data_IF_657633939777
#
_entry.id   IF_657633939777
#
_cell.length_a   1.000
_cell.length_b   1.000
_cell.length_c   1.000
_cell.angle_alpha   90.00
_cell.angle_beta   90.00
_cell.angle_gamma   90.00
#
_symmetry.space_group_name_H-M   'P 1'
#
loop_
_entity.id
_entity.type
_entity.pdbx_description
1 polymer ?
#
# COMPACT_ATOMS: atom_id res chain seq x y z
N UNK A 1 -0.99 8.27 -7.98
CA UNK A 1 -1.60 8.09 -7.25
C UNK A 1 -0.62 8.23 -5.78
N UNK A 2 -1.63 8.77 -4.79
CA UNK A 2 -0.84 9.12 -3.47
C UNK A 2 -1.85 8.34 -2.46
N UNK A 3 -1.46 7.51 -2.05
CA UNK A 3 -2.32 6.59 -0.99
C UNK A 3 -1.79 6.68 0.72
N UNK A 4 -2.46 7.15 1.79
CA UNK A 4 -2.40 7.00 3.22
C UNK A 4 -2.69 5.93 4.25
N UNK A 5 -2.09 5.03 4.72
CA UNK A 5 -2.58 3.93 5.13
C UNK A 5 -2.98 4.37 6.50
N UNK A 6 -3.62 3.40 7.33
CA UNK A 6 -3.47 4.01 8.94
C UNK A 6 -3.97 4.84 8.93
N UNK A 7 -5.44 5.23 8.51
CA UNK A 7 -5.79 6.73 8.99
C UNK A 7 -6.89 6.11 10.04
N UNK A 8 -7.28 6.50 11.45
CA UNK A 8 -7.80 6.47 12.44
C UNK A 8 -8.79 6.95 12.95
N UNK A 9 -8.67 8.71 12.31
CA UNK A 9 -9.39 9.51 13.33
C UNK A 9 -10.04 10.65 12.18
N UNK A 10 -11.20 11.60 12.80
CA UNK A 10 -11.73 12.34 11.46
C UNK A 10 -10.52 12.95 11.92
N UNK A 11 -9.59 13.60 12.72
CA UNK A 11 -8.90 14.86 12.56
C UNK A 11 -7.65 14.11 11.18
N UNK A 12 -7.55 13.37 11.48
CA UNK A 12 -6.44 12.88 9.96
C UNK A 12 -7.17 12.99 8.80
N UNK A 13 -8.51 12.27 8.64
CA UNK A 13 -9.64 12.36 7.37
C UNK A 13 -9.24 13.80 6.83
N UNK A 14 -9.76 14.35 8.13
CA UNK A 14 -10.35 16.10 7.62
C UNK A 14 -9.06 16.57 7.08
N UNK A 15 -7.75 16.19 7.69
CA UNK A 15 -6.44 17.06 6.94
C UNK A 15 -5.93 16.48 6.19
N UNK A 16 -6.03 15.67 5.89
CA UNK A 16 -5.74 14.57 4.40
C UNK A 16 -6.27 14.71 3.21
N UNK A 17 -6.89 15.77 3.06
CA UNK A 17 -7.89 16.35 1.74
C UNK A 17 -7.91 16.22 0.43
N UNK A 18 -6.03 15.95 0.18
CA UNK A 18 -5.78 15.42 -1.23
C UNK A 18 -4.88 14.49 -1.33
N UNK A 19 -5.66 13.44 -0.95
CA UNK A 19 -4.92 11.86 -1.02
C UNK A 19 -6.27 11.62 -2.32
N UNK A 20 -5.09 10.09 -2.81
CA UNK A 20 -6.08 9.86 -4.02
C UNK A 20 -6.76 8.07 -3.30
N UNK A 21 -6.20 7.82 -2.23
CA UNK A 21 -6.49 6.56 -1.37
C UNK A 21 -6.40 7.17 -0.05
N UNK A 22 -6.89 6.43 0.42
CA UNK A 22 -7.07 6.21 1.87
C UNK A 22 -7.29 4.87 2.68
N UNK A 23 -6.16 4.34 3.30
CA UNK A 23 -6.12 2.99 3.69
C UNK A 23 -7.01 2.75 5.02
N UNK A 24 -7.58 1.89 4.91
CA UNK A 24 -8.32 1.64 6.47
C UNK A 24 -7.57 0.23 7.07
N UNK A 25 -7.19 -0.20 8.05
CA UNK A 25 -7.29 -1.38 8.75
C UNK A 25 -8.61 -2.14 9.46
N UNK A 26 -9.02 -2.87 9.08
CA UNK A 26 -10.74 -3.09 9.62
C UNK A 26 -10.44 -4.58 10.21
N UNK A 27 -11.22 -4.56 11.43
CA UNK A 27 -11.61 -6.21 12.24
C UNK A 27 -13.15 -6.38 12.09
N UNK A 28 -13.30 -7.58 12.79
CA UNK A 28 -15.00 -7.90 13.16
C UNK A 28 -15.15 -6.83 14.85
N UNK A 29 -14.23 -6.72 15.27
CA UNK A 29 -13.96 -5.53 16.34
C UNK A 29 -12.83 -4.59 16.47
N UNK A 30 -13.55 -3.36 16.63
CA UNK A 30 -12.62 -2.26 16.68
C UNK A 30 -11.35 -2.97 18.20
N UNK A 31 -10.36 -1.89 17.80
CA UNK A 31 -8.93 -2.14 18.74
C UNK A 31 -8.18 -1.24 18.58
N UNK A 32 -7.13 -1.02 19.52
CA UNK A 32 -5.87 -0.25 19.51
C UNK A 32 -5.39 -0.36 18.08
N UNK A 33 -5.44 -1.31 17.03
CA UNK A 33 -4.94 -1.52 15.65
C UNK A 33 -5.55 -1.52 14.58
N UNK A 34 -6.96 -1.90 14.52
CA UNK A 34 -8.17 -2.21 13.92
C UNK A 34 -9.15 -1.18 14.28
N UNK A 35 -9.99 -0.35 13.43
CA UNK A 35 -11.39 -0.17 13.01
C UNK A 35 -12.52 -1.65 13.33
N UNK A 36 -14.01 -0.81 13.63
CA UNK A 36 -14.51 -1.76 13.02
C UNK A 36 -15.29 -1.58 11.89
N UNK A 37 -16.34 -2.10 11.60
CA UNK A 37 -17.29 -1.95 10.18
C UNK A 37 -17.62 -0.38 10.44
N UNK A 38 -18.75 0.37 11.26
CA UNK A 38 -19.24 1.21 11.42
C UNK A 38 -18.34 2.39 11.61
N UNK A 39 -17.07 2.45 12.52
CA UNK A 39 -15.92 3.33 12.65
C UNK A 39 -15.22 3.53 10.90
N UNK A 40 -14.78 2.41 10.47
CA UNK A 40 -14.50 3.17 9.11
C UNK A 40 -15.47 3.38 8.12
N UNK A 41 -16.71 2.85 8.34
CA UNK A 41 -17.62 4.00 7.08
C UNK A 41 -18.12 5.16 8.13
N UNK A 42 -17.74 5.73 8.79
CA UNK A 42 -18.09 7.04 9.45
C UNK A 42 -16.92 7.68 8.74
N UNK A 43 -15.79 7.10 9.34
CA UNK A 43 -14.01 7.73 8.51
C UNK A 43 -14.12 7.75 7.32
N UNK A 44 -14.35 7.20 6.44
CA UNK A 44 -14.81 6.91 5.24
C UNK A 44 -15.49 8.27 4.15
N UNK A 45 -16.61 8.27 4.87
CA UNK A 45 -17.93 9.45 4.43
C UNK A 45 -16.72 11.24 4.71
N UNK A 46 -16.06 11.23 5.50
CA UNK A 46 -15.33 12.41 5.70
C UNK A 46 -13.81 12.56 4.80
N UNK A 47 -13.83 11.83 3.75
CA UNK A 47 -13.10 11.96 2.73
C UNK A 47 -13.76 11.73 1.69
N UNK A 48 -13.59 12.24 0.53
CA UNK A 48 -13.80 12.38 -0.66
C UNK A 48 -12.04 11.80 -1.78
N UNK A 49 -12.27 10.35 -1.51
CA UNK A 49 -11.13 10.12 -2.29
C UNK A 49 -11.77 8.49 -2.40
N UNK A 50 -11.11 7.36 -2.99
CA UNK A 50 -11.21 6.21 -3.27
C UNK A 50 -10.50 5.36 -1.88
N UNK A 51 -11.57 4.52 -1.46
CA UNK A 51 -11.09 3.49 0.01
C UNK A 51 -10.45 2.03 -0.54
N UNK A 52 -9.45 1.69 0.31
CA UNK A 52 -8.91 0.54 0.27
C UNK A 52 -9.00 0.36 1.72
N UNK A 53 -9.17 -1.02 2.29
CA UNK A 53 -9.40 -1.69 3.02
C UNK A 53 -8.53 -3.44 3.32
N UNK A 54 -8.10 -3.13 4.68
CA UNK A 54 -7.19 -4.39 4.69
C UNK A 54 -8.27 -5.19 5.74
N UNK A 55 -8.65 -6.37 6.05
CA UNK A 55 -8.94 -7.25 6.99
C UNK A 55 -7.95 -7.92 7.78
N UNK A 56 -8.30 -7.16 8.98
CA UNK A 56 -6.39 -7.50 10.38
C UNK A 56 -6.06 -9.54 9.90
N UNK A 57 -7.15 -10.15 9.37
CA UNK A 57 -7.18 -12.03 9.33
C UNK A 57 -6.62 -12.17 7.88
N UNK A 58 -6.39 -11.19 7.23
CA UNK A 58 -5.94 -11.18 5.55
C UNK A 58 -7.35 -11.87 4.95
N UNK A 59 -7.27 -12.22 4.05
CA UNK A 59 -8.43 -12.58 2.22
C UNK A 59 -8.56 -14.13 3.38
N UNK A 60 -7.96 -14.50 4.11
CA UNK A 60 -8.62 -16.31 4.30
C UNK A 60 -10.02 -16.53 4.75
N UNK A 61 -10.72 -15.57 5.80
CA UNK A 61 -11.74 -15.23 5.74
C UNK A 61 -12.34 -14.67 4.97
N UNK A 62 -13.18 -15.52 4.44
CA UNK A 62 -13.61 -14.86 2.69
C UNK A 62 -15.12 -14.51 3.17
N UNK A 63 -15.57 -14.72 4.36
CA UNK A 63 -17.19 -14.48 5.17
C UNK A 63 -17.02 -13.00 5.05
N UNK A 64 -16.10 -12.08 5.98
CA UNK A 64 -16.09 -10.73 6.23
C UNK A 64 -15.23 -10.11 5.38
N UNK A 65 -14.62 -11.04 4.26
CA UNK A 65 -13.78 -10.07 3.46
C UNK A 65 -15.20 -9.70 2.57
N UNK A 66 -16.25 -10.22 2.23
CA UNK A 66 -17.50 -9.98 1.36
C UNK A 66 -18.65 -9.56 2.32
N UNK A 67 -18.21 -9.47 3.69
CA UNK A 67 -19.10 -8.49 4.54
C UNK A 67 -18.38 -7.09 4.25
N UNK A 68 -17.22 -6.81 4.65
CA UNK A 68 -16.29 -5.34 4.08
C UNK A 68 -16.70 -4.88 2.64
N UNK A 69 -16.56 -5.98 1.70
CA UNK A 69 -17.29 -5.26 0.25
C UNK A 69 -18.70 -4.96 -0.07
N UNK A 70 -19.71 -5.47 0.63
CA UNK A 70 -21.07 -5.57 0.57
C UNK A 70 -21.36 -4.07 1.75
N UNK A 71 -20.80 -3.65 2.63
CA UNK A 71 -21.04 -2.89 3.86
C UNK A 71 -20.00 -1.43 3.54
N UNK A 72 -19.32 -1.62 2.77
CA UNK A 72 -17.94 -0.24 3.01
C UNK A 72 -17.76 -0.52 1.34
N UNK A 73 -18.22 -0.46 0.66
CA UNK A 73 -17.93 -0.66 -0.80
C UNK A 73 -16.61 0.30 -1.12
N UNK A 74 -15.76 -0.78 -0.92
CA UNK A 74 -14.20 -0.05 -0.71
C UNK A 74 -13.64 -0.22 -2.40
N UNK A 75 -13.15 0.90 -3.13
CA UNK A 75 -12.29 0.43 -4.34
C UNK A 75 -11.48 -0.67 -4.45
N UNK A 76 -10.67 -0.65 -3.35
CA UNK A 76 -9.68 -1.80 -3.27
C UNK A 76 -10.09 -2.55 -1.68
N UNK A 77 -9.87 -3.68 -2.25
CA UNK A 77 -9.48 -4.81 -0.95
C UNK A 77 -7.75 -4.88 -1.22
N UNK A 78 -7.42 -5.23 0.17
CA UNK A 78 -6.03 -5.02 0.44
C UNK A 78 -5.77 -5.99 1.83
N UNK A 79 -5.08 -6.72 0.55
CA UNK A 79 -3.63 -7.61 1.77
C UNK A 79 -2.43 -7.92 1.79
N UNK A 80 -1.33 -9.30 2.34
CA UNK A 80 -0.35 -8.91 2.77
C UNK A 80 -0.55 -10.31 1.44
N UNK A 81 0.23 -10.20 0.80
CA UNK A 81 1.29 -11.35 0.11
C UNK A 81 1.91 -12.67 0.62
N UNK A 82 1.28 -13.88 0.67
CA UNK A 82 2.00 -14.64 1.32
C UNK A 82 2.92 -15.37 0.22
N UNK A 83 3.92 -15.60 0.87
CA UNK A 83 5.36 -15.67 0.22
C UNK A 83 5.03 -17.20 -0.61
N UNK A 84 5.69 -17.15 -2.03
CA UNK A 84 5.11 -17.89 -3.13
C UNK A 84 5.47 -19.38 -2.57
N UNK A 85 6.36 -19.51 -1.91
CA UNK A 85 7.08 -21.03 -1.44
C UNK A 85 6.80 -21.76 -0.16
N UNK A 86 5.91 -20.71 0.16
CA UNK A 86 4.50 -21.25 1.04
C UNK A 86 3.55 -22.17 -0.10
N UNK A 87 3.53 -22.67 -1.25
CA UNK A 87 2.66 -23.46 -1.83
C UNK A 87 1.36 -23.32 -1.64
N UNK A 88 0.59 -24.15 -0.54
CA UNK A 88 -0.74 -24.50 0.03
C UNK A 88 -0.92 -23.01 0.31
N UNK A 89 -0.43 -22.22 0.94
CA UNK A 89 -1.20 -20.95 1.55
C UNK A 89 -0.73 -19.90 0.39
N UNK A 90 -0.29 -20.38 -0.46
CA UNK A 90 -0.54 -18.98 -1.84
C UNK A 90 -0.86 -19.77 -2.99
N UNK A 91 -1.31 -20.62 -3.24
CA UNK A 91 -2.67 -20.95 -4.13
C UNK A 91 -3.99 -21.15 -3.20
N UNK A 92 -4.14 -21.00 -2.26
CA UNK A 92 -5.14 -21.07 -0.96
C UNK A 92 -5.56 -19.03 -1.25
N UNK A 93 -5.03 -18.73 -0.89
CA UNK A 93 -4.62 -16.92 -1.57
C UNK A 93 -5.15 -16.14 -2.33
N UNK A 94 -4.52 -17.46 -3.68
CA UNK A 94 -5.09 -16.52 -5.18
C UNK A 94 -6.28 -16.92 -5.55
N UNK A 95 -6.60 -18.90 -4.81
CA UNK A 95 -8.45 -18.99 -4.89
C UNK A 95 -9.59 -17.97 -4.29
N UNK A 96 -8.85 -17.20 -2.78
CA UNK A 96 -9.51 -16.74 -2.28
C UNK A 96 -9.88 -15.12 -3.31
N UNK A 97 -8.80 -14.76 -3.39
CA UNK A 97 -8.34 -13.47 -4.18
C UNK A 97 -9.63 -13.74 -5.25
N UNK A 98 -9.24 -14.55 -6.36
CA UNK A 98 -10.47 -14.77 -7.70
C UNK A 98 -11.87 -14.72 -7.07
N UNK A 99 -12.58 -14.67 -5.83
CA UNK A 99 -13.73 -15.16 -5.65
C UNK A 99 -14.08 -13.68 -5.31
N UNK A 100 -13.60 -13.12 -5.11
CA UNK A 100 -14.10 -11.54 -4.44
C UNK A 100 -13.43 -10.38 -5.71
N UNK A 101 -15.11 -10.21 -6.00
CA UNK A 101 -15.37 -9.35 -6.81
C UNK A 101 -15.19 -7.51 -6.30
N UNK A 102 -13.71 -7.03 -6.19
CA UNK A 102 -13.59 -5.76 -5.52
C UNK A 102 -11.97 -5.28 -6.41
N UNK A 103 -11.40 -4.62 -6.66
CA UNK A 103 -10.15 -4.24 -6.87
C UNK A 103 -9.44 -4.49 -5.91
N UNK A 104 -8.01 -5.13 -6.17
CA UNK A 104 -7.29 -5.78 -4.81
C UNK A 104 -6.21 -4.71 -5.07
N UNK A 105 -5.41 -4.48 -3.87
CA UNK A 105 -4.03 -4.06 -3.39
C UNK A 105 -3.31 -5.10 -3.16
N UNK A 106 -2.33 -5.83 -3.18
CA UNK A 106 -0.94 -6.68 -2.61
C UNK A 106 0.01 -5.91 -1.89
N UNK A 107 0.01 -5.69 -0.75
CA UNK A 107 1.24 -5.69 -0.06
C UNK A 107 1.70 -6.69 0.58
N UNK A 108 3.16 -5.98 1.52
CA UNK A 108 4.03 -6.94 2.16
C UNK A 108 5.22 -7.04 1.06
N UNK A 109 5.22 -6.59 0.28
CA UNK A 109 6.75 -7.07 -1.05
C UNK A 109 7.41 -5.98 -0.75
N UNK A 110 8.67 -6.31 -1.06
CA UNK A 110 10.15 -5.54 -0.90
C UNK A 110 10.45 -5.36 -2.16
N UNK A 111 11.32 -4.32 -1.88
CA UNK A 111 12.63 -4.11 -3.08
C UNK A 111 13.57 -3.65 -1.67
N UNK A 112 14.73 -4.61 -1.67
CA UNK A 112 16.11 -4.07 -0.61
C UNK A 112 17.30 -3.68 -1.51
N UNK A 113 18.21 -3.29 -0.97
CA UNK A 113 19.18 -2.93 -1.36
C UNK A 113 20.11 -4.10 -1.79
N UNK A 114 20.06 -5.08 -0.45
CA UNK A 114 21.00 -6.22 -0.64
C UNK A 114 19.93 -7.30 -1.38
N UNK A 115 18.53 -7.20 -1.56
CA UNK A 115 17.71 -8.07 -2.42
C UNK A 115 16.51 -7.99 -3.41
N UNK A 116 16.60 -8.33 -3.88
CA UNK A 116 15.93 -7.64 -4.99
C UNK A 116 15.28 -9.09 -5.94
N UNK A 117 15.42 -9.67 -5.40
CA UNK A 117 14.43 -11.10 -5.45
C UNK A 117 13.01 -11.52 -5.66
N UNK A 118 12.27 -10.17 -5.36
CA UNK A 118 10.82 -9.74 -6.14
C UNK A 118 11.06 -9.88 -7.12
N UNK A 119 11.96 -9.06 -7.96
CA UNK A 119 12.09 -8.69 -9.43
C UNK A 119 12.21 -10.11 -10.34
N UNK A 120 12.67 -11.46 -9.74
CA UNK A 120 12.82 -12.90 -10.48
C UNK A 120 11.36 -13.29 -9.62
N UNK A 121 10.27 -13.46 -9.27
CA UNK A 121 9.11 -13.65 -9.15
C UNK A 121 8.14 -13.31 -10.33
N UNK A 122 8.37 -13.21 -11.22
CA UNK A 122 7.31 -12.48 -12.17
C UNK A 122 6.35 -13.78 -12.61
N UNK A 123 6.32 -15.03 -12.39
CA UNK A 123 4.95 -15.97 -12.18
C UNK A 123 4.13 -15.51 -11.30
N UNK A 124 4.96 -15.50 -10.38
CA UNK A 124 3.63 -15.34 -9.57
C UNK A 124 2.67 -13.60 -9.19
N UNK A 125 3.71 -12.61 -9.50
CA UNK A 125 3.26 -11.36 -9.83
C UNK A 125 1.85 -11.71 -10.73
N UNK A 126 2.34 -12.32 -11.60
CA UNK A 126 1.13 -12.77 -13.14
C UNK A 126 -0.09 -13.27 -12.66
N UNK A 127 -0.05 -14.73 -11.69
CA UNK A 127 -0.77 -14.94 -10.85
C UNK A 127 -1.51 -13.67 -10.05
N UNK A 128 -0.66 -13.08 -9.47
CA UNK A 128 -1.91 -12.06 -8.48
C UNK A 128 -2.60 -11.63 -9.57
N UNK A 129 -1.75 -10.66 -10.88
CA UNK A 129 -2.83 -10.26 -11.35
C UNK A 129 -3.91 -10.95 -11.99
N UNK A 130 -3.44 -12.16 -12.29
CA UNK A 130 -4.96 -12.79 -12.90
C UNK A 130 -5.90 -13.36 -11.59
N UNK A 131 -5.73 -13.27 -10.22
CA UNK A 131 -6.51 -13.28 -9.43
C UNK A 131 -7.28 -11.62 -9.26
N UNK A 132 -6.97 -10.37 -10.14
CA UNK A 132 -7.51 -9.35 -9.75
C UNK A 132 -6.99 -8.31 -9.19
N UNK A 133 -5.36 -8.46 -8.96
CA UNK A 133 -4.49 -7.73 -8.05
C UNK A 133 -4.89 -6.09 -9.15
N UNK A 134 -4.95 -4.81 -9.02
CA UNK A 134 -4.84 -3.72 -9.51
C UNK A 134 -3.35 -2.87 -9.12
N UNK A 135 -3.31 -3.42 -8.43
CA UNK A 135 -1.66 -2.33 -7.79
C UNK A 135 -1.36 -3.34 -6.52
N UNK A 136 0.40 -2.92 -6.78
CA UNK A 136 1.11 -3.30 -5.94
C UNK A 136 1.53 -2.25 -5.34
N UNK A 137 1.83 -2.78 -3.85
CA UNK A 137 2.03 -1.39 -2.69
C UNK A 137 4.30 -2.26 -2.66
N UNK A 138 4.62 -1.73 -3.13
CA UNK A 138 5.96 -2.34 -2.43
C UNK A 138 6.90 -1.25 -1.81
N UNK A 139 7.31 -1.96 -0.79
CA UNK A 139 8.64 -0.88 0.07
C UNK A 139 9.78 -1.26 -0.56
N UNK A 140 10.75 0.14 -0.88
CA UNK A 140 11.47 0.13 -1.78
C UNK A 140 12.83 1.06 -0.66
N UNK A 141 13.47 0.16 -0.17
CA UNK A 141 15.04 0.90 0.39
C UNK A 141 15.76 2.10 -0.24
N UNK A 142 15.87 2.83 0.32
CA UNK A 142 16.77 3.71 -0.35
C UNK A 142 16.76 3.97 -2.14
N UNK A 143 15.52 4.23 -2.34
CA UNK A 143 15.26 4.44 -4.16
C UNK A 143 15.72 6.06 -4.21
N UNK A 144 15.46 6.61 -3.14
CA UNK A 144 16.32 8.22 -2.80
C UNK A 144 16.97 9.40 -2.17
N UNK A 145 17.89 7.74 -1.87
CA UNK A 145 19.31 8.49 -1.03
C UNK A 145 20.04 7.98 -1.78
N UNK A 146 21.01 9.49 -2.62
CA UNK A 146 21.96 9.10 -3.44
C UNK A 146 23.22 8.39 -2.68
N UNK A 147 23.60 8.25 -1.61
CA UNK A 147 24.40 7.81 -0.73
C UNK A 147 24.44 6.03 -0.54
N UNK A 148 23.25 5.44 -1.20
CA UNK A 148 22.66 3.99 -0.93
C UNK A 148 22.36 3.84 -2.75
N UNK A 149 22.74 4.43 -3.63
CA UNK A 149 22.39 4.71 -4.87
C UNK A 149 22.28 3.08 -5.58
N UNK A 150 20.97 2.69 -5.40
CA UNK A 150 21.27 1.26 -6.63
C UNK A 150 22.10 1.58 -7.92
N UNK A 151 22.50 0.69 -8.34
CA UNK A 151 23.81 0.41 -9.51
C UNK A 151 22.37 0.85 -10.74
N UNK A 152 23.18 1.32 -12.21
CA UNK A 152 22.45 1.65 -13.68
C UNK A 152 21.58 0.15 -13.72
N UNK A 153 21.94 -0.74 -13.72
CA UNK A 153 21.76 -2.20 -14.28
C UNK A 153 20.50 -2.40 -13.27
N UNK A 154 20.30 -2.17 -11.84
CA UNK A 154 19.62 -2.70 -11.03
C UNK A 154 18.27 -1.93 -11.32
N UNK A 155 18.30 -0.41 -11.25
CA UNK A 155 17.73 0.57 -11.53
C UNK A 155 17.07 0.40 -12.98
N UNK A 156 17.51 -0.35 -13.82
CA UNK A 156 16.86 -0.81 -14.96
C UNK A 156 15.94 -2.22 -14.88
N UNK A 157 16.33 -2.68 -14.43
CA UNK A 157 15.49 -3.75 -13.95
C UNK A 157 14.15 -3.33 -12.92
N UNK A 158 14.50 -2.57 -12.08
CA UNK A 158 13.46 -2.12 -10.96
C UNK A 158 12.29 -1.37 -12.19
N UNK A 159 12.90 -0.44 -13.53
CA UNK A 159 12.16 0.70 -14.20
C UNK A 159 11.31 -0.40 -15.02
N UNK A 160 11.53 -1.63 -15.63
CA UNK A 160 11.39 -2.65 -16.57
C UNK A 160 10.02 -3.33 -15.43
N UNK A 161 10.07 -4.01 -14.27
CA UNK A 161 9.11 -4.27 -13.38
C UNK A 161 8.01 -3.35 -12.88
N UNK A 162 8.59 -2.58 -12.99
CA UNK A 162 7.20 -1.23 -12.86
C UNK A 162 6.10 -0.64 -13.84
N UNK A 163 7.20 -1.02 -14.98
CA UNK A 163 6.05 -1.08 -16.40
C UNK A 163 5.16 -1.83 -16.70
N UNK A 164 5.91 -2.80 -15.95
CA UNK A 164 5.06 -4.34 -15.81
C UNK A 164 3.83 -4.37 -15.18
N UNK A 165 4.12 -4.01 -13.57
CA UNK A 165 3.24 -4.62 -12.57
C UNK A 165 2.90 -2.94 -11.88
N UNK A 166 1.31 -2.51 -12.33
CA UNK A 166 1.33 -1.02 -11.39
C UNK A 166 1.56 -1.35 -9.86
N UNK A 167 2.21 -0.29 -9.66
CA UNK A 167 3.64 -0.35 -8.30
C UNK A 167 3.16 1.00 -7.88
N UNK A 168 3.09 1.58 -6.81
CA UNK A 168 3.21 2.79 -5.71
C UNK A 168 3.88 1.79 -4.83
N UNK A 169 5.26 2.96 -4.54
CA UNK A 169 6.40 2.57 -3.63
C UNK A 169 5.91 3.80 -2.31
N UNK A 170 6.34 3.15 -1.35
CA UNK A 170 7.07 3.06 0.15
C UNK A 170 8.24 3.21 0.19
N UNK A 171 9.15 4.68 1.02
CA UNK A 171 10.18 5.14 0.90
C UNK A 171 10.43 6.10 2.05
N UNK A 172 12.01 6.27 2.45
CA UNK A 172 12.29 6.90 3.38
C UNK A 172 12.57 8.32 2.96
N UNK A 173 11.42 9.18 3.01
CA UNK A 173 10.16 10.66 2.54
C UNK A 173 11.56 11.63 3.59
N UNK A 174 12.15 11.30 4.52
CA UNK A 174 12.69 12.04 5.53
C UNK A 174 13.76 13.15 4.98
N UNK A 175 14.96 12.08 3.85
CA UNK A 175 16.00 12.68 3.28
C UNK A 175 15.34 13.49 2.10
N UNK A 176 14.57 13.26 1.40
CA UNK A 176 14.24 13.76 -0.03
C UNK A 176 12.83 13.65 -0.19
N UNK A 177 12.24 13.92 -0.96
CA UNK A 177 10.42 13.82 -1.49
C UNK A 177 10.96 13.88 -3.40
N UNK A 178 11.84 13.99 -3.30
CA UNK A 178 11.94 13.85 -5.10
C UNK A 178 12.31 12.70 -4.89
N UNK A 179 11.45 11.37 -5.79
CA UNK A 179 11.48 10.10 -5.96
C UNK A 179 11.50 10.22 -7.82
N UNK A 180 12.86 9.40 -8.06
CA UNK A 180 13.37 9.11 -9.93
C UNK A 180 12.02 8.84 -10.07
N UNK A 181 11.29 8.94 -11.54
CA UNK A 181 10.57 8.15 -12.36
C UNK A 181 11.19 6.97 -12.62
N UNK A 182 10.67 5.70 -12.29
CA UNK A 182 11.02 4.65 -12.27
C UNK A 182 9.44 3.70 -13.05
N UNK A 183 8.78 4.52 -13.60
CA UNK A 183 7.08 3.76 -14.17
C UNK A 183 6.67 3.46 -13.20
N UNK A 184 7.02 3.98 -11.68
CA UNK A 184 5.44 3.94 -10.64
C UNK A 184 4.77 4.53 -10.94
N UNK A 185 3.04 4.14 -10.25
CA UNK A 185 2.14 4.57 -10.55
C UNK A 185 1.75 5.69 -9.22
N UNK A 186 2.98 6.01 -8.44
CA UNK A 186 2.30 6.62 -7.24
C UNK A 186 3.26 6.59 -5.91
N UNK A 187 2.57 7.04 -4.86
CA UNK A 187 3.08 7.00 -3.58
C UNK A 187 2.30 6.14 -2.51
N UNK A 188 2.88 5.37 -1.69
CA UNK A 188 2.12 5.17 -0.14
C UNK A 188 2.82 5.78 1.22
N UNK A 189 2.43 6.28 2.40
CA UNK A 189 2.49 6.42 3.04
C UNK A 189 1.75 5.79 4.32
N UNK A 190 2.30 5.53 5.49
CA UNK A 190 1.96 4.96 6.64
C UNK A 190 1.37 5.97 7.77
N UNK A 191 0.60 6.29 8.22
CA UNK A 191 0.18 6.99 9.90
C UNK A 191 0.96 6.21 10.91
N UNK A 192 1.77 7.47 11.69
CA UNK A 192 1.96 6.63 12.72
C UNK A 192 0.73 6.12 13.57
N UNK A 193 0.82 4.72 14.27
CA UNK A 193 -0.38 4.41 15.26
C UNK A 193 0.39 4.34 16.48
N UNK A 194 -0.45 4.87 17.58
CA UNK A 194 0.25 5.18 19.25
C UNK A 194 0.74 3.58 19.77
N UNK A 195 -0.19 2.53 18.82
CA UNK A 195 0.30 0.93 19.49
C UNK A 195 1.81 0.70 19.08
N UNK A 196 2.26 0.79 17.81
CA UNK A 196 3.74 0.77 17.57
C UNK A 196 3.75 -0.48 16.66
N UNK A 197 2.54 -1.14 16.29
CA UNK A 197 2.20 -2.06 15.07
C UNK A 197 1.79 -1.76 13.92
N UNK A 198 2.67 -2.34 13.13
CA UNK A 198 2.29 -2.20 11.27
C UNK A 198 1.63 -3.60 11.55
N UNK A 199 0.31 -3.47 9.95
CA UNK A 199 0.19 -4.29 9.35
C UNK A 199 0.69 -4.67 8.07
N UNK A 200 1.71 -4.00 7.84
CA UNK A 200 1.78 -4.19 6.43
C UNK A 200 3.66 -5.16 6.44
N UNK A 201 4.24 -4.80 7.79
CA UNK A 201 5.56 -4.96 8.35
C UNK A 201 6.29 -3.73 7.61
N UNK A 202 5.90 -2.22 7.22
CA UNK A 202 6.56 -1.50 7.18
C UNK A 202 7.38 -0.80 8.21
N UNK A 203 8.60 -0.20 8.76
CA UNK A 203 9.17 -0.03 9.58
C UNK A 203 9.18 1.53 9.32
N UNK A 204 8.70 1.71 8.38
CA UNK A 204 8.49 3.45 8.38
C UNK A 204 6.73 3.92 8.10
N UNK A 205 6.47 4.63 9.37
CA UNK A 205 5.79 5.18 9.95
C UNK A 205 5.91 6.60 10.40
N UNK A 206 4.81 7.74 9.99
CA UNK A 206 4.66 8.86 9.81
C UNK A 206 3.74 9.67 10.68
N UNK A 207 4.46 10.41 11.45
CA UNK A 207 3.54 11.89 12.16
C UNK A 207 2.52 12.50 11.07
N UNK A 208 1.11 12.49 11.50
CA UNK A 208 0.46 13.27 10.23
C UNK A 208 1.32 14.36 9.51
N UNK A 209 1.79 15.25 10.86
CA UNK A 209 2.58 16.56 10.49
C UNK A 209 3.84 15.79 9.42
N UNK A 210 4.13 15.32 9.58
CA UNK A 210 5.56 14.99 8.47
C UNK A 210 4.67 14.01 7.08
N UNK A 211 3.48 13.59 7.33
CA UNK A 211 2.82 12.97 6.23
C UNK A 211 2.57 14.15 5.10
N UNK A 212 1.75 14.92 6.05
CA UNK A 212 0.91 16.23 4.99
C UNK A 212 2.31 17.10 4.10
N UNK A 213 3.43 17.14 4.99
CA UNK A 213 4.90 18.04 4.23
C UNK A 213 5.17 16.86 2.82
N UNK A 214 4.98 15.64 3.35
CA UNK A 214 5.87 14.90 1.92
C UNK A 214 4.34 15.30 1.22
N UNK A 215 3.10 14.64 1.17
CA UNK A 215 2.13 14.64 0.14
C UNK A 215 2.49 16.45 -0.92
N UNK A 216 2.48 17.04 -0.17
CA UNK A 216 2.68 18.54 -0.27
C UNK A 216 4.12 18.48 -1.59
N UNK A 217 5.12 17.57 -0.66
CA UNK A 217 6.20 17.64 -1.84
C UNK A 217 6.30 16.80 -2.58
N UNK A 218 5.64 16.08 -2.96
CA UNK A 218 5.75 14.54 -3.76
C UNK A 218 4.17 15.03 -4.62
N UNK A 219 3.42 16.08 -4.50
CA UNK A 219 2.51 17.00 -5.38
C UNK A 219 3.04 18.03 -6.34
N UNK A 220 3.80 18.76 -5.39
CA UNK A 220 4.87 19.64 -6.45
C UNK A 220 5.50 19.51 -7.37
N UNK A 221 5.51 20.08 -8.86
CA UNK A 221 6.00 19.65 -10.06
C UNK A 221 7.43 20.07 -9.99
N UNK A 222 8.49 18.99 -10.60
CA UNK A 222 9.97 19.69 -10.34
C UNK A 222 10.41 21.12 -11.34
N UNK A 223 8.84 21.36 -11.67
CA UNK A 223 9.45 22.21 -12.95
C UNK A 223 9.26 24.08 -12.30
N UNK A 224 8.70 23.77 -11.18
CA UNK A 224 8.60 25.03 -10.44
C UNK A 224 9.82 25.63 -9.63
N UNK A 225 10.73 24.68 -9.30
CA UNK A 225 11.70 25.05 -8.51
C UNK A 225 13.22 25.66 -9.53
N UNK A 226 12.91 25.89 -10.65
CA UNK A 226 14.44 25.86 -11.22
C UNK A 226 14.19 27.45 -11.48
#
# INVERSE_FOLDING_TARGET
VIKVNQIRSLAHAEKLGSIDVAGFVVARSSSTSALDLDQCRHLGSALDCSHAVHPVDGVSDIGFCREIIEELKPRYLEFTVVDPEKTESSLAQLQALARLKVGKIANGLFLLKDDLSLLDRASHMDALVHAGVELFQIEVESLIDPEFGIGPKARARIGEFFSRYPTIIGDSFSKSVKVPDMHQRGHYLNLSVDSGRSYDFSQRHYALSSALRIIKGLRTDPAENT
#
